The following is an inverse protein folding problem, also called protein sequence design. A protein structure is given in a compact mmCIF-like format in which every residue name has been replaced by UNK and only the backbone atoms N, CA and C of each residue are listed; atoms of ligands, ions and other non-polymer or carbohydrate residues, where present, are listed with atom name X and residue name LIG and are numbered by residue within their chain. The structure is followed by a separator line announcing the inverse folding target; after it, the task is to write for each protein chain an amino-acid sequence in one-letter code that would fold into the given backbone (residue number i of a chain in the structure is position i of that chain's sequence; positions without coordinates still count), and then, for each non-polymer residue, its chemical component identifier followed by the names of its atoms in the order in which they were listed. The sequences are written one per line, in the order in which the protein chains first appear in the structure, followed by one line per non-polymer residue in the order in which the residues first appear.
data_IF_185362550126
#
_entry.id   IF_185362550126
#
_cell.length_a   1.000
_cell.length_b   1.000
_cell.length_c   1.000
_cell.angle_alpha   90.00
_cell.angle_beta   90.00
_cell.angle_gamma   90.00
#
_symmetry.space_group_name_H-M   'P 1'
#
loop_
_entity.id
_entity.type
_entity.pdbx_description
1 polymer ?
#
# COMPACT_ATOMS: atom_id res chain seq x y z
N UNK A 1 -35.53 19.57 38.40
CA UNK A 1 -35.25 20.06 37.36
C UNK A 1 -33.92 19.60 36.55
N UNK A 2 -33.28 18.50 36.34
CA UNK A 2 -32.14 17.65 36.01
C UNK A 2 -31.65 18.75 34.72
N UNK A 3 -31.13 19.88 34.45
CA UNK A 3 -30.49 20.66 32.71
C UNK A 3 -30.23 19.15 32.50
N UNK A 4 -30.33 18.26 32.07
CA UNK A 4 -29.70 17.58 30.58
C UNK A 4 -28.53 18.44 29.98
N UNK A 5 -27.27 18.52 30.53
CA UNK A 5 -26.31 18.96 29.84
C UNK A 5 -26.01 18.15 28.54
N UNK A 6 -26.67 18.77 27.43
CA UNK A 6 -26.34 17.69 26.23
C UNK A 6 -24.98 17.74 26.01
N UNK A 7 -24.40 16.37 25.85
CA UNK A 7 -23.18 16.41 25.08
C UNK A 7 -22.51 17.20 23.92
N UNK A 8 -21.42 17.13 24.10
CA UNK A 8 -20.61 19.00 22.96
C UNK A 8 -20.90 18.38 21.82
N UNK A 9 -20.80 17.25 21.51
CA UNK A 9 -21.07 16.51 20.09
C UNK A 9 -22.00 16.62 19.31
N UNK A 10 -23.41 16.22 20.09
CA UNK A 10 -24.72 16.93 19.98
C UNK A 10 -24.93 18.17 19.59
N UNK A 11 -24.59 19.44 20.24
CA UNK A 11 -24.37 20.56 19.82
C UNK A 11 -23.66 21.36 18.35
N UNK A 12 -22.58 20.59 18.60
CA UNK A 12 -21.82 20.59 17.30
C UNK A 12 -22.40 20.47 16.15
N UNK A 13 -23.08 18.75 15.94
CA UNK A 13 -23.49 18.80 15.00
C UNK A 13 -24.90 19.14 14.72
N UNK A 14 -25.90 19.40 15.69
CA UNK A 14 -26.59 20.48 15.42
C UNK A 14 -26.81 21.97 15.07
N UNK A 15 -25.65 22.66 15.69
CA UNK A 15 -25.15 23.83 14.75
C UNK A 15 -24.59 23.67 13.04
N UNK A 16 -24.28 22.44 12.57
CA UNK A 16 -24.09 22.53 11.34
C UNK A 16 -25.02 22.09 10.46
N UNK A 17 -26.37 21.74 11.07
CA UNK A 17 -27.37 21.61 10.43
C UNK A 17 -27.99 22.89 9.78
N UNK A 18 -28.12 23.55 11.46
CA UNK A 18 -28.65 24.87 11.79
C UNK A 18 -28.19 26.34 11.24
N UNK A 19 -26.81 26.28 11.12
CA UNK A 19 -26.16 27.49 10.35
C UNK A 19 -25.78 27.27 9.01
N UNK A 20 -25.29 25.67 8.70
CA UNK A 20 -24.69 25.95 7.33
C UNK A 20 -26.03 25.49 6.34
N UNK A 21 -27.27 24.95 6.71
CA UNK A 21 -28.39 24.66 5.80
C UNK A 21 -27.72 23.43 4.85
N UNK A 22 -27.34 22.21 5.63
CA UNK A 22 -26.52 20.86 4.81
C UNK A 22 -27.03 19.85 5.87
N UNK A 23 -27.38 18.82 5.13
CA UNK A 23 -27.54 17.37 5.57
C UNK A 23 -26.14 16.88 6.72
N UNK A 24 -25.72 15.94 7.47
CA UNK A 24 -24.98 15.86 8.12
C UNK A 24 -24.06 14.53 7.38
N UNK A 25 -23.06 14.42 7.18
CA UNK A 25 -21.96 13.49 6.63
C UNK A 25 -21.37 12.68 7.40
N UNK A 26 -21.34 11.27 6.89
CA UNK A 26 -20.39 10.46 8.16
C UNK A 26 -19.11 11.26 8.70
N UNK A 27 -18.31 11.93 7.66
CA UNK A 27 -17.03 12.48 8.24
C UNK A 27 -17.51 13.75 9.20
N UNK A 28 -18.77 14.22 9.67
CA UNK A 28 -18.74 15.38 9.81
C UNK A 28 -18.62 14.31 11.56
N UNK A 29 -19.26 13.63 11.86
CA UNK A 29 -18.98 12.40 13.37
C UNK A 29 -17.46 12.21 13.19
N UNK A 30 -16.59 12.44 12.21
CA UNK A 30 -15.36 11.98 12.54
C UNK A 30 -14.47 12.70 13.41
N UNK A 31 -14.54 13.42 13.48
CA UNK A 31 -14.30 14.73 14.68
C UNK A 31 -13.99 14.53 16.22
N UNK A 32 -15.41 13.84 16.81
CA UNK A 32 -15.61 13.51 17.82
C UNK A 32 -15.57 12.08 17.99
N UNK A 33 -14.78 11.41 17.12
CA UNK A 33 -14.42 10.21 17.30
C UNK A 33 -12.97 9.88 17.05
N UNK A 34 -12.36 10.92 16.55
CA UNK A 34 -11.13 10.32 16.62
C UNK A 34 -10.25 10.10 17.78
N UNK A 35 -10.70 10.70 18.89
CA UNK A 35 -9.92 10.23 20.37
C UNK A 35 -10.16 8.84 20.82
N UNK A 36 -11.12 7.88 19.90
CA UNK A 36 -10.94 7.16 20.42
C UNK A 36 -9.75 5.76 19.85
N UNK A 37 -9.08 5.83 20.86
CA UNK A 37 -7.95 4.68 20.99
C UNK A 37 -8.48 3.05 20.94
N UNK A 38 -7.53 2.44 20.55
CA UNK A 38 -8.14 0.95 20.09
C UNK A 38 -8.92 0.59 21.25
N UNK A 39 -9.79 -0.79 21.10
CA UNK A 39 -10.71 -1.13 21.87
C UNK A 39 -9.83 -2.08 22.73
N UNK A 40 -10.12 -1.49 24.44
CA UNK A 40 -9.84 -2.00 25.73
C UNK A 40 -10.37 -2.68 26.11
N UNK A 41 -10.50 -4.12 25.82
CA UNK A 41 -11.45 -5.29 25.97
C UNK A 41 -10.51 -5.35 28.14
N UNK A 42 -9.76 -4.59 28.37
CA UNK A 42 -10.18 -4.98 29.45
C UNK A 42 -9.09 -3.29 29.84
N UNK A 43 -10.27 -2.96 30.68
CA UNK A 43 -10.33 -1.79 31.90
C UNK A 43 -11.51 -1.71 32.70
N UNK A 44 -12.17 -2.43 33.18
CA UNK A 44 -12.84 -1.82 34.58
C UNK A 44 -12.05 -0.49 35.38
N UNK A 45 -12.12 0.69 34.95
CA UNK A 45 -12.23 1.53 36.16
C UNK A 45 -12.53 3.06 35.02
N UNK A 46 -13.64 3.57 35.61
CA UNK A 46 -14.31 4.67 35.80
C UNK A 46 -13.54 6.22 35.03
N UNK A 47 -14.48 6.23 34.49
CA UNK A 47 -14.95 8.19 34.02
C UNK A 47 -15.49 7.94 32.55
N UNK A 48 -16.83 8.51 32.79
CA UNK A 48 -17.93 9.03 31.78
C UNK A 48 -18.06 8.01 30.52
N UNK A 49 -19.37 7.01 30.82
CA UNK A 49 -20.67 6.92 30.08
C UNK A 49 -20.08 6.96 29.01
N UNK A 50 -20.43 5.76 27.77
CA UNK A 50 -20.84 5.07 26.91
C UNK A 50 -20.07 3.76 27.11
N UNK A 51 -20.77 2.23 28.27
CA UNK A 51 -21.08 1.40 28.04
C UNK A 51 -21.33 0.86 26.66
N UNK A 52 -19.92 -0.16 26.38
CA UNK A 52 -20.26 -0.97 25.02
C UNK A 52 -21.44 -2.04 25.08
N UNK A 53 -22.62 -1.48 25.62
CA UNK A 53 -23.72 -2.43 25.72
C UNK A 53 -23.98 -3.17 24.42
N UNK A 54 -24.01 -4.43 24.10
CA UNK A 54 -24.58 -5.21 23.40
C UNK A 54 -25.73 -5.64 23.86
N UNK A 55 -26.17 -5.01 24.50
CA UNK A 55 -28.03 -5.09 24.62
C UNK A 55 -28.78 -3.49 25.01
N UNK A 56 -28.35 -2.67 24.70
CA UNK A 56 -29.13 -1.34 24.24
C UNK A 56 -30.29 -1.81 23.40
N UNK A 57 -31.47 -2.78 24.26
CA UNK A 57 -32.81 -2.82 23.80
C UNK A 57 -33.43 -1.98 24.36
N UNK A 58 -34.02 -0.53 23.88
CA UNK A 58 -34.47 0.05 23.11
C UNK A 58 -35.00 0.83 24.69
N UNK A 59 -34.69 0.54 25.95
CA UNK A 59 -35.04 0.84 27.24
C UNK A 59 -34.75 2.78 27.88
N UNK A 60 -33.48 2.58 27.69
CA UNK A 60 -32.73 3.93 27.99
C UNK A 60 -32.97 5.16 27.44
N UNK A 61 -34.27 5.78 26.96
CA UNK A 61 -34.53 7.26 26.95
C UNK A 61 -34.67 7.81 27.99
N UNK A 62 -33.25 8.08 28.50
CA UNK A 62 -33.38 9.07 29.41
C UNK A 62 -33.83 10.71 29.32
N UNK A 63 -33.77 11.42 28.07
CA UNK A 63 -33.55 12.66 27.59
C UNK A 63 -35.07 12.42 27.23
N UNK A 64 -35.83 13.56 27.39
CA UNK A 64 -37.65 14.17 26.55
C UNK A 64 -37.48 15.22 26.29
N UNK A 65 -36.41 16.62 25.81
CA UNK A 65 -36.82 17.20 25.81
C UNK A 65 -37.35 17.54 24.07
N UNK A 66 -37.64 18.54 23.97
CA UNK A 66 -38.35 18.85 21.96
C UNK A 66 -37.55 18.30 21.22
N UNK A 67 -36.45 18.00 21.33
CA UNK A 67 -35.74 17.62 20.06
C UNK A 67 -34.85 15.99 20.83
N UNK A 68 -35.70 15.37 21.70
CA UNK A 68 -35.33 14.02 22.45
C UNK A 68 -34.94 13.17 20.69
N UNK A 69 -35.89 13.02 19.76
CA UNK A 69 -36.26 12.36 18.79
C UNK A 69 -34.87 12.21 17.98
N UNK A 70 -34.69 13.63 17.57
CA UNK A 70 -33.50 14.14 16.92
C UNK A 70 -32.24 13.60 17.20
N UNK A 71 -31.73 13.92 18.77
CA UNK A 71 -30.98 13.47 19.44
C UNK A 71 -30.71 12.63 19.19
N UNK A 72 -31.69 11.24 19.68
CA UNK A 72 -31.22 9.64 19.80
C UNK A 72 -31.22 9.44 17.74
N UNK A 73 -31.67 10.21 17.24
CA UNK A 73 -31.21 9.50 15.79
C UNK A 73 -29.57 9.94 15.33
N UNK A 74 -29.43 11.23 15.82
CA UNK A 74 -27.90 11.12 16.15
C UNK A 74 -27.14 10.50 16.81
N UNK A 75 -27.64 10.31 17.69
CA UNK A 75 -27.10 9.08 18.89
C UNK A 75 -26.54 7.93 18.18
N UNK A 76 -27.86 7.16 17.44
CA UNK A 76 -27.59 5.76 16.68
C UNK A 76 -26.69 6.09 15.49
N UNK A 77 -26.77 7.46 14.45
CA UNK A 77 -25.68 7.64 13.44
C UNK A 77 -24.47 7.41 14.06
N UNK A 78 -24.18 8.34 14.75
CA UNK A 78 -22.75 8.64 15.65
C UNK A 78 -22.09 6.96 15.80
N UNK A 79 -23.08 6.18 16.57
CA UNK A 79 -22.43 4.85 17.02
C UNK A 79 -22.13 3.72 16.05
N UNK A 80 -22.94 3.99 14.57
CA UNK A 80 -23.06 3.55 13.36
C UNK A 80 -22.05 3.69 12.67
N UNK A 81 -21.34 4.97 12.90
CA UNK A 81 -20.24 5.73 12.52
C UNK A 81 -18.85 4.86 13.16
N UNK A 82 -19.14 5.21 14.44
CA UNK A 82 -17.83 4.46 15.42
C UNK A 82 -17.92 3.07 14.92
N UNK A 83 -18.72 1.93 14.63
CA UNK A 83 -18.52 1.00 14.28
C UNK A 83 -17.79 0.84 12.84
N UNK A 84 -18.65 1.81 11.99
CA UNK A 84 -17.68 1.33 10.19
C UNK A 84 -16.20 1.95 10.51
N UNK A 85 -16.10 2.55 11.96
CA UNK A 85 -14.79 3.45 12.04
C UNK A 85 -13.21 1.94 12.27
N UNK A 86 -14.14 1.47 13.17
CA UNK A 86 -13.56 0.36 13.75
C UNK A 86 -13.01 -0.61 12.98
N UNK A 87 -13.98 -1.14 11.97
CA UNK A 87 -14.14 -2.22 10.93
C UNK A 87 -13.13 -1.68 9.89
N UNK A 88 -13.46 -0.42 9.51
CA UNK A 88 -12.40 -0.10 8.20
C UNK A 88 -10.45 -0.32 8.46
N UNK A 89 -10.92 0.14 10.65
CA UNK A 89 -9.11 0.07 10.92
C UNK A 89 -8.77 -1.49 10.88
N UNK A 90 -9.70 -2.01 11.35
CA UNK A 90 -9.38 -3.94 11.40
C UNK A 90 -8.99 -4.40 9.99
N UNK A 91 -10.08 -3.53 9.13
CA UNK A 91 -9.68 -4.54 7.49
C UNK A 91 -8.48 -3.63 6.98
N UNK A 92 -7.98 -2.52 7.21
CA UNK A 92 -6.64 -1.90 7.23
C UNK A 92 -5.34 -2.76 8.02
N UNK A 93 -5.53 -2.67 9.06
CA UNK A 93 -4.59 -3.80 9.74
C UNK A 93 -3.98 -4.84 9.01
N UNK A 94 -5.58 -5.55 9.24
CA UNK A 94 -4.91 -7.24 7.98
C UNK A 94 -5.11 -6.96 6.69
N UNK A 95 -5.00 -6.23 6.15
CA UNK A 95 -4.73 -5.70 4.57
C UNK A 95 -3.24 -5.41 4.97
N UNK A 96 -2.11 -4.43 5.81
CA UNK A 96 -1.19 -4.37 5.95
C UNK A 96 -0.59 -5.53 6.65
N UNK A 97 -1.36 -6.59 6.72
CA UNK A 97 0.02 -7.79 7.74
C UNK A 97 -0.37 -9.15 6.66
N UNK A 98 -1.66 -9.11 5.81
CA UNK A 98 -1.72 -9.48 4.65
C UNK A 98 -0.32 -9.41 3.67
N UNK A 99 -0.45 -7.90 3.22
CA UNK A 99 1.25 -7.54 2.68
C UNK A 99 1.96 -7.75 3.40
N UNK A 100 2.35 -7.92 4.49
CA UNK A 100 3.66 -7.89 5.20
C UNK A 100 4.17 -9.37 4.98
N UNK A 101 2.99 -10.43 4.97
CA UNK A 101 3.88 -11.89 5.38
C UNK A 101 3.76 -12.29 4.16
N UNK A 102 2.62 -11.59 2.97
CA UNK A 102 3.58 -12.32 1.17
C UNK A 102 4.72 -11.34 0.66
N UNK A 103 5.10 -10.16 1.20
CA UNK A 103 6.55 -9.30 1.10
C UNK A 103 7.41 -10.32 1.60
N UNK A 104 7.42 -11.06 3.03
CA UNK A 104 7.70 -11.68 3.97
C UNK A 104 8.39 -12.90 3.21
N UNK A 105 7.58 -13.56 2.51
CA UNK A 105 7.93 -14.71 1.65
C UNK A 105 8.51 -14.46 0.38
N UNK A 106 8.49 -13.28 -0.32
CA UNK A 106 9.18 -12.87 -1.10
C UNK A 106 10.39 -12.72 -0.79
N UNK A 107 10.81 -12.22 0.08
CA UNK A 107 12.22 -12.22 0.84
C UNK A 107 12.71 -13.22 1.08
N UNK A 108 11.79 -14.05 1.69
CA UNK A 108 12.80 -15.65 2.02
C UNK A 108 13.06 -16.01 0.42
N UNK A 109 12.19 -15.89 -0.27
CA UNK A 109 12.46 -16.88 -2.03
C UNK A 109 14.04 -16.16 -2.16
N UNK A 110 13.94 -15.10 -2.35
CA UNK A 110 15.40 -14.14 -2.84
C UNK A 110 16.51 -14.26 -2.23
N UNK A 111 16.44 -14.48 -0.59
CA UNK A 111 17.45 -14.87 0.47
C UNK A 111 18.02 -16.27 0.50
N UNK A 112 16.84 -17.33 0.04
CA UNK A 112 17.12 -18.56 -0.03
C UNK A 112 18.34 -18.85 -1.75
N UNK A 113 17.61 -17.81 -2.73
CA UNK A 113 18.68 -17.95 -3.82
C UNK A 113 19.71 -17.36 -3.68
N UNK A 114 20.45 -16.06 -2.65
CA UNK A 114 21.52 -15.61 -1.76
C UNK A 114 22.15 -16.71 -1.33
N UNK A 115 21.65 -17.62 -0.49
CA UNK A 115 22.57 -18.61 0.45
C UNK A 115 22.64 -19.47 -0.89
N UNK A 116 22.16 -20.10 -1.77
CA UNK A 116 22.90 -21.09 -3.02
C UNK A 116 24.09 -20.51 -3.89
N UNK A 117 23.84 -19.23 -3.96
CA UNK A 117 24.62 -18.78 -4.66
C UNK A 117 26.27 -18.11 -3.94
N UNK A 118 25.81 -18.09 -2.85
CA UNK A 118 27.13 -18.15 -1.73
C UNK A 118 27.47 -19.49 -1.57
N UNK A 119 26.78 -20.53 -1.45
CA UNK A 119 27.50 -21.92 -1.19
C UNK A 119 27.87 -21.94 -2.81
N UNK A 120 27.27 -22.45 -4.03
CA UNK A 120 27.94 -22.54 -5.04
C UNK A 120 29.42 -21.43 -5.77
N UNK A 121 29.16 -20.32 -4.83
CA UNK A 121 30.71 -19.15 -5.11
C UNK A 121 31.83 -20.38 -5.23
N UNK A 122 31.97 -21.65 -4.33
CA UNK A 122 32.85 -22.73 -3.94
C UNK A 122 33.58 -23.11 -5.33
N UNK A 123 32.20 -23.21 -6.83
CA UNK A 123 32.42 -23.94 -7.95
C UNK A 123 32.18 -23.06 -9.48
N UNK A 124 31.31 -21.88 -9.57
CA UNK A 124 31.57 -21.08 -10.92
C UNK A 124 30.80 -20.04 -10.72
N UNK A 125 31.12 -18.64 -11.75
CA UNK A 125 30.44 -17.71 -11.71
C UNK A 125 29.65 -17.84 -13.12
N UNK A 126 28.30 -17.75 -13.21
CA UNK A 126 27.16 -18.25 -14.39
C UNK A 126 27.31 -17.02 -15.43
N UNK A 127 27.29 -17.01 -16.43
CA UNK A 127 27.22 -15.72 -17.30
C UNK A 127 25.69 -14.86 -16.84
N UNK A 128 26.01 -13.58 -17.13
CA UNK A 128 24.53 -13.13 -16.74
C UNK A 128 23.98 -13.04 -18.44
N UNK A 129 22.40 -13.24 -18.29
CA UNK A 129 21.49 -13.01 -19.19
C UNK A 129 21.12 -11.21 -19.26
N UNK A 130 20.69 -10.76 -20.46
CA UNK A 130 20.15 -9.56 -20.93
C UNK A 130 19.55 -9.52 -19.73
N UNK A 131 19.11 -8.10 -19.17
CA UNK A 131 18.37 -7.28 -18.13
C UNK A 131 17.59 -6.92 -18.96
N UNK A 132 18.22 -5.93 -20.32
CA UNK A 132 17.36 -5.35 -21.33
C UNK A 132 15.58 -5.30 -21.28
N UNK A 133 15.10 -3.97 -20.86
CA UNK A 133 13.60 -4.51 -21.18
C UNK A 133 12.73 -5.58 -20.07
N UNK A 134 13.91 -6.05 -18.97
CA UNK A 134 13.44 -6.94 -17.97
C UNK A 134 12.64 -5.40 -16.65
N UNK A 135 11.70 -6.12 -16.27
CA UNK A 135 10.74 -5.29 -14.64
C UNK A 135 11.08 -6.45 -13.86
N UNK A 136 11.70 -6.08 -12.40
CA UNK A 136 11.55 -6.83 -11.50
C UNK A 136 10.75 -6.38 -10.15
N UNK A 137 9.92 -6.91 -9.79
CA UNK A 137 9.10 -6.95 -8.87
C UNK A 137 9.80 -6.64 -7.33
N UNK A 138 9.60 -5.84 -6.56
CA UNK A 138 10.26 -5.19 -5.23
C UNK A 138 9.41 -5.63 -4.22
N UNK A 139 9.84 -6.38 -3.10
CA UNK A 139 9.12 -6.75 -2.33
C UNK A 139 10.19 -6.33 -0.71
N UNK A 140 9.58 -5.75 0.37
CA UNK A 140 10.30 -5.37 1.52
C UNK A 140 9.57 -4.98 2.78
N UNK A 141 9.36 -6.16 3.59
CA UNK A 141 9.07 -5.92 5.09
C UNK A 141 8.97 -4.84 5.25
N UNK A 142 10.09 -4.21 5.53
CA UNK A 142 10.19 -3.30 6.21
C UNK A 142 9.98 -1.71 5.38
N UNK A 143 9.90 -1.82 4.08
CA UNK A 143 9.34 -0.80 3.62
C UNK A 143 7.82 -1.13 3.62
N UNK A 144 6.94 -2.18 4.26
CA UNK A 144 5.45 -2.43 4.49
C UNK A 144 5.09 -1.71 5.94
N UNK A 145 5.73 -1.59 6.80
CA UNK A 145 5.92 -1.44 8.23
C UNK A 145 6.11 0.09 7.80
N UNK A 146 6.64 0.58 7.24
CA UNK A 146 6.76 2.68 7.89
C UNK A 146 5.80 3.13 6.49
N UNK A 147 5.76 2.52 4.75
CA UNK A 147 5.44 3.18 4.45
C UNK A 147 4.19 2.67 3.31
N UNK A 148 3.48 1.70 4.25
CA UNK A 148 2.03 0.77 3.88
C UNK A 148 0.88 2.37 4.08
N UNK A 149 0.28 2.31 2.70
CA UNK A 149 -0.93 3.24 2.97
C UNK A 149 -2.45 2.66 2.13
N UNK A 150 -3.27 2.64 3.10
CA UNK A 150 -4.77 1.95 2.73
C UNK A 150 -5.47 2.08 1.78
N UNK A 151 -5.08 3.55 1.05
CA UNK A 151 -5.82 3.94 -0.24
C UNK A 151 -5.68 2.90 -1.29
N UNK A 152 -4.30 3.16 -1.59
CA UNK A 152 -3.68 1.95 -3.04
C UNK A 152 -2.17 1.67 -2.83
N UNK A 153 -1.75 0.68 -2.10
CA UNK A 153 -0.39 0.19 -2.15
C UNK A 153 0.02 -0.68 -3.44
N UNK A 154 0.73 0.21 -4.11
CA UNK A 154 1.33 0.17 -5.50
C UNK A 154 2.26 -1.04 -5.64
N UNK A 155 1.85 -1.92 -7.09
CA UNK A 155 2.66 -2.44 -7.06
C UNK A 155 4.05 -1.96 -7.30
N UNK A 156 5.37 -2.31 -6.33
CA UNK A 156 6.59 -1.38 -6.77
C UNK A 156 7.44 -2.23 -7.22
N UNK A 157 8.41 -1.82 -8.24
CA UNK A 157 8.89 -2.72 -9.40
C UNK A 157 10.31 -1.87 -9.70
N UNK A 158 11.04 -2.44 -10.06
CA UNK A 158 12.60 -1.66 -10.81
C UNK A 158 12.40 -2.26 -12.20
N UNK A 159 12.71 -1.57 -13.24
CA UNK A 159 12.77 -1.56 -14.50
C UNK A 159 14.03 -1.13 -15.48
N UNK A 160 14.91 -1.79 -15.82
CA UNK A 160 15.81 -1.96 -17.14
C UNK A 160 15.36 -1.59 -18.10
N UNK A 161 15.98 -0.59 -18.82
CA UNK A 161 15.99 -0.25 -20.33
C UNK A 161 16.95 0.49 -21.52
N UNK A 162 17.23 0.12 -22.50
CA UNK A 162 17.93 0.94 -23.14
C UNK A 162 17.20 2.34 -24.34
N UNK A 163 17.89 3.20 -23.86
CA UNK A 163 17.56 4.45 -24.81
C UNK A 163 17.91 4.02 -26.38
N UNK A 164 16.69 3.63 -27.40
CA UNK A 164 17.35 3.71 -28.69
C UNK A 164 18.03 5.31 -29.22
N UNK A 165 19.36 5.25 -29.63
CA UNK A 165 19.96 5.88 -30.05
C UNK A 165 19.17 6.17 -31.33
N UNK A 166 18.29 7.11 -31.95
CA UNK A 166 17.90 7.76 -33.07
C UNK A 166 18.31 7.42 -34.05
N UNK A 167 19.38 6.41 -34.70
CA UNK A 167 19.66 6.62 -36.25
C UNK A 167 20.16 5.47 -36.75
N UNK A 168 19.47 4.70 -37.40
CA UNK A 168 19.43 3.54 -38.21
C UNK A 168 20.30 3.53 -39.36
N UNK A 169 21.14 4.96 -39.44
CA UNK A 169 22.05 5.06 -40.43
C UNK A 169 23.50 4.82 -40.53
N UNK A 170 23.67 5.24 -39.29
CA UNK A 170 25.15 5.36 -38.70
C UNK A 170 25.54 4.24 -38.12
N UNK A 171 25.58 2.85 -38.23
CA UNK A 171 27.24 2.79 -37.67
C UNK A 171 27.57 0.98 -38.27
N UNK A 172 28.53 0.33 -38.40
CA UNK A 172 28.92 -0.74 -39.21
C UNK A 172 29.20 -1.98 -37.92
N UNK A 173 28.56 -3.17 -37.75
CA UNK A 173 29.72 -4.36 -37.83
C UNK A 173 28.83 -5.02 -35.91
N UNK A 174 28.56 -6.21 -36.03
CA UNK A 174 27.98 -7.11 -34.71
C UNK A 174 29.15 -7.10 -34.13
N UNK A 175 30.38 -6.31 -33.56
CA UNK A 175 30.87 -6.87 -32.23
C UNK A 175 29.53 -6.37 -31.06
N UNK A 176 29.95 -7.26 -29.75
CA UNK A 176 28.79 -7.24 -29.28
C UNK A 176 29.29 -6.02 -27.95
N UNK A 177 29.03 -5.04 -28.60
CA UNK A 177 29.41 -4.05 -27.69
C UNK A 177 27.85 -4.06 -26.62
N UNK A 178 28.77 -3.79 -25.50
CA UNK A 178 27.88 -3.69 -24.28
C UNK A 178 26.85 -2.36 -24.15
N UNK A 179 25.58 -3.03 -24.72
CA UNK A 179 24.56 -1.89 -24.43
C UNK A 179 24.20 -1.20 -23.21
N UNK A 180 24.25 0.02 -23.44
CA UNK A 180 24.35 1.18 -22.14
C UNK A 180 22.54 1.24 -22.07
N UNK A 181 22.73 1.19 -20.77
CA UNK A 181 21.34 1.11 -20.02
C UNK A 181 21.47 2.03 -18.76
N UNK A 182 19.51 2.17 -18.80
CA UNK A 182 19.06 3.10 -18.19
C UNK A 182 18.01 2.05 -17.06
N UNK A 183 17.67 2.70 -16.23
CA UNK A 183 16.49 2.50 -14.96
C UNK A 183 16.00 3.32 -14.46
N UNK A 184 14.50 2.96 -13.93
CA UNK A 184 13.94 3.74 -13.34
C UNK A 184 13.42 2.32 -11.95
N UNK A 185 13.31 2.75 -10.68
CA UNK A 185 12.65 2.65 -9.17
C UNK A 185 11.44 3.52 -9.49
N UNK A 186 10.05 2.45 -9.30
CA UNK A 186 8.89 2.42 -8.77
C UNK A 186 8.40 2.26 -7.99
N UNK A 187 8.85 2.96 -6.86
CA UNK A 187 7.75 2.67 -5.02
C UNK A 187 6.69 3.00 -4.99
N UNK A 188 6.19 4.55 -5.19
CA UNK A 188 4.70 5.12 -5.00
C UNK A 188 4.39 6.24 -6.29
N UNK A 189 3.15 6.80 -6.48
CA UNK A 189 3.20 7.92 -7.50
C UNK A 189 4.19 8.99 -7.81
N UNK A 190 5.16 9.58 -6.79
CA UNK A 190 5.42 10.45 -6.21
C UNK A 190 6.89 9.87 -6.70
N UNK A 191 7.59 9.30 -6.66
CA UNK A 191 9.02 8.22 -6.56
C UNK A 191 9.43 9.00 -7.84
N UNK A 192 10.21 9.56 -8.30
CA UNK A 192 11.20 10.20 -9.43
C UNK A 192 12.79 9.45 -9.05
N UNK A 193 13.03 8.21 -9.24
CA UNK A 193 14.25 7.56 -8.80
C UNK A 193 14.85 7.04 -10.38
N UNK A 194 14.96 7.68 -11.88
CA UNK A 194 15.82 7.83 -12.80
C UNK A 194 17.19 7.18 -12.30
N UNK A 195 18.09 6.38 -12.68
CA UNK A 195 19.23 6.07 -13.17
C UNK A 195 20.31 5.56 -14.35
N UNK A 196 21.29 5.75 -14.61
CA UNK A 196 22.16 5.15 -15.92
C UNK A 196 22.43 6.78 -16.26
N UNK A 197 23.40 6.56 -17.39
CA UNK A 197 23.28 5.45 -18.01
C UNK A 197 24.94 4.39 -17.41
N UNK A 198 24.71 3.27 -17.39
CA UNK A 198 25.62 2.52 -17.04
C UNK A 198 25.77 0.78 -17.90
N UNK A 199 26.50 0.21 -17.94
CA UNK A 199 26.80 -0.98 -18.35
C UNK A 199 26.45 -2.30 -16.62
N UNK A 200 25.30 -3.27 -17.24
CA UNK A 200 25.37 -4.15 -16.50
C UNK A 200 26.73 -5.36 -16.27
N UNK A 201 26.63 -5.84 -14.93
CA UNK A 201 27.65 -6.35 -14.77
C UNK A 201 28.03 -7.88 -16.12
N UNK A 202 28.69 -8.15 -16.24
CA UNK A 202 28.76 -9.56 -17.26
C UNK A 202 28.43 -10.76 -16.73
N UNK A 203 28.22 -10.97 -15.09
CA UNK A 203 28.33 -11.71 -14.47
C UNK A 203 27.52 -11.99 -13.33
N UNK A 204 26.62 -13.01 -12.87
CA UNK A 204 25.77 -12.95 -11.89
C UNK A 204 26.40 -13.61 -10.08
N UNK A 205 26.12 -12.37 -9.35
CA UNK A 205 26.70 -13.36 -8.27
C UNK A 205 26.38 -12.57 -6.77
N UNK A 206 27.25 -12.37 -6.07
CA UNK A 206 27.47 -11.70 -4.67
C UNK A 206 27.79 -10.34 -4.82
N UNK A 207 28.44 -10.10 -5.78
CA UNK A 207 29.14 -8.59 -6.52
C UNK A 207 28.22 -7.17 -6.50
N UNK A 208 27.95 -6.38 -5.25
CA UNK A 208 27.38 -5.21 -5.50
C UNK A 208 27.90 -4.27 -6.19
N UNK A 209 27.07 -4.07 -7.28
CA UNK A 209 27.61 -2.49 -7.65
C UNK A 209 26.55 -1.25 -7.61
N UNK A 210 27.02 -0.15 -7.56
CA UNK A 210 26.01 1.12 -7.33
C UNK A 210 26.32 2.12 -8.48
N UNK A 211 24.71 2.54 -8.16
CA UNK A 211 24.25 3.55 -9.61
C UNK A 211 23.86 4.91 -8.41
N UNK A 212 24.13 5.73 -9.23
CA UNK A 212 24.12 7.04 -9.19
C UNK A 212 22.65 7.60 -9.32
N UNK A 213 21.53 8.05 -8.85
CA UNK A 213 20.20 8.71 -10.15
C UNK A 213 20.68 9.93 -10.43
N UNK A 214 20.29 9.68 -12.13
CA UNK A 214 20.40 11.05 -12.69
C UNK A 214 20.84 12.32 -12.36
N UNK A 215 19.61 12.90 -11.13
CA UNK A 215 20.32 13.85 -10.65
C UNK A 215 21.13 14.34 -9.63
N UNK A 216 21.80 12.72 -9.83
CA UNK A 216 23.18 13.28 -8.82
C UNK A 216 23.09 13.07 -7.59
N UNK A 217 21.54 13.10 -6.75
CA UNK A 217 21.08 12.55 -5.76
C UNK A 217 21.74 11.50 -4.63
N UNK A 218 21.25 10.35 -5.35
CA UNK A 218 20.62 9.17 -4.24
C UNK A 218 21.42 8.14 -5.13
N UNK A 219 21.94 7.56 -4.24
CA UNK A 219 23.10 6.61 -4.55
C UNK A 219 22.22 4.91 -4.22
N UNK A 220 21.84 3.90 -5.17
CA UNK A 220 21.29 3.23 -5.18
C UNK A 220 22.38 1.72 -5.42
N UNK A 221 21.98 0.79 -4.58
CA UNK A 221 22.83 -0.51 -4.41
C UNK A 221 22.20 -1.71 -5.02
N UNK A 222 22.99 -2.32 -6.27
CA UNK A 222 22.03 -3.96 -6.69
C UNK A 222 22.77 -4.70 -6.48
N UNK A 223 22.21 -5.90 -6.59
CA UNK A 223 22.87 -7.23 -6.51
C UNK A 223 22.45 -8.40 -7.65
N UNK A 224 22.85 -8.48 -8.75
CA UNK A 224 22.04 -9.59 -9.70
C UNK A 224 22.57 -10.92 -8.98
N UNK A 225 21.71 -11.90 -8.00
CA UNK A 225 22.06 -12.90 -7.56
C UNK A 225 21.50 -13.79 -8.99
N UNK A 226 20.70 -13.80 -9.95
CA UNK A 226 20.63 -14.52 -10.78
C UNK A 226 19.76 -13.23 -12.08
N UNK A 227 19.64 -13.90 -13.59
CA UNK A 227 18.79 -13.12 -14.05
C UNK A 227 17.00 -13.38 -13.65
N UNK A 228 16.99 -13.87 -12.51
CA UNK A 228 15.85 -13.78 -12.16
C UNK A 228 15.59 -13.01 -11.22
N UNK A 229 16.56 -13.03 -10.40
CA UNK A 229 16.27 -12.86 -8.65
C UNK A 229 17.28 -10.88 -8.50
N UNK A 230 17.07 -10.25 -7.91
CA UNK A 230 18.28 -8.89 -7.48
C UNK A 230 17.69 -9.12 -5.99
N UNK A 231 18.72 -8.23 -5.23
CA UNK A 231 18.68 -7.58 -4.27
C UNK A 231 18.95 -5.98 -4.48
N UNK A 232 18.16 -4.95 -3.77
CA UNK A 232 18.28 -2.98 -4.46
C UNK A 232 18.63 -2.58 -3.05
N UNK A 233 19.05 -2.10 -2.74
CA UNK A 233 19.42 -0.92 -1.22
C UNK A 233 18.91 0.32 -2.09
N UNK A 234 18.18 1.13 -1.47
CA UNK A 234 18.18 2.25 -1.35
C UNK A 234 18.23 3.00 -0.25
N UNK A 235 18.29 4.26 -0.29
CA UNK A 235 18.42 5.48 0.58
C UNK A 235 16.50 5.45 1.50
N UNK A 236 16.86 6.08 2.70
CA UNK A 236 15.59 6.40 3.00
C UNK A 236 15.02 7.88 2.16
N UNK A 237 15.37 8.75 1.92
CA UNK A 237 14.61 9.87 1.35
C UNK A 237 14.32 9.45 0.11
N UNK A 238 14.37 8.15 -0.90
CA UNK A 238 14.25 7.42 -2.09
C UNK A 238 12.60 7.27 -1.50
N UNK A 239 12.71 6.07 -0.70
CA UNK A 239 11.38 5.17 0.55
C UNK A 239 10.42 6.07 0.38
N UNK A 240 10.41 7.23 0.63
CA UNK A 240 9.72 8.25 1.25
C UNK A 240 9.24 9.22 0.32
N UNK A 241 9.59 9.43 -0.55
CA UNK A 241 9.76 10.27 -1.82
C UNK A 241 8.94 11.58 -1.61
N UNK A 242 8.97 12.10 -0.59
CA UNK A 242 8.57 13.30 -0.17
C UNK A 242 7.54 13.80 0.91
N UNK A 243 7.49 12.18 1.60
CA UNK A 243 6.33 11.93 2.96
C UNK A 243 7.34 12.03 3.72
N UNK A 244 7.02 12.58 5.12
CA UNK A 244 7.42 12.71 6.51
C UNK A 244 7.80 11.63 6.79
N UNK A 245 9.14 11.41 6.92
CA UNK A 245 9.96 10.13 7.79
C UNK A 245 10.15 10.37 8.95
N UNK A 246 9.50 8.79 9.74
CA UNK A 246 9.64 8.58 10.93
C UNK A 246 11.18 8.57 11.32
N UNK A 247 11.03 9.33 13.03
CA UNK A 247 12.46 9.19 13.52
C UNK A 247 13.34 8.11 13.57
N UNK A 248 12.40 7.07 13.49
CA UNK A 248 12.73 5.50 13.89
C UNK A 248 13.03 4.50 12.56
N UNK A 249 12.49 5.38 11.14
CA UNK A 249 13.20 4.51 10.03
C UNK A 249 14.55 4.28 9.78
N UNK A 250 14.73 2.80 9.15
CA UNK A 250 15.96 2.84 8.67
C UNK A 250 16.66 3.80 7.68
N UNK A 251 18.30 4.29 7.76
CA UNK A 251 18.40 4.79 6.47
C UNK A 251 18.55 3.88 5.41
N UNK A 252 18.61 3.24 5.23
CA UNK A 252 18.63 2.13 4.18
C UNK A 252 17.71 0.81 4.12
N UNK A 253 16.81 0.83 3.12
CA UNK A 253 15.69 0.06 2.81
C UNK A 253 16.50 -1.13 1.60
N UNK A 254 15.87 -2.45 2.02
CA UNK A 254 16.84 -3.43 1.03
C UNK A 254 15.76 -4.04 0.21
N UNK A 255 15.27 -4.29 -0.63
CA UNK A 255 14.00 -4.73 -1.46
C UNK A 255 14.54 -6.08 -2.16
N UNK A 256 13.84 -7.21 -1.98
CA UNK A 256 13.86 -8.33 -2.18
C UNK A 256 13.22 -8.44 -4.28
N UNK A 257 14.03 -8.28 -4.98
CA UNK A 257 13.40 -8.25 -6.77
C UNK A 257 13.47 -9.98 -6.85
N UNK A 258 12.23 -9.57 -7.83
CA UNK A 258 12.03 -10.99 -8.26
C UNK A 258 11.24 -10.50 -10.13
N UNK A 259 12.05 -11.64 -10.66
CA UNK A 259 11.67 -11.08 -12.41
C UNK A 259 10.48 -11.07 -12.57
N UNK A 260 9.52 -10.03 -13.26
CA UNK A 260 8.50 -9.98 -13.58
C UNK A 260 8.07 -10.19 -15.44
N UNK A 261 7.99 -11.38 -15.46
CA UNK A 261 7.29 -11.21 -17.12
C UNK A 261 6.04 -10.94 -17.25
N UNK A 262 5.70 -9.74 -17.93
CA UNK A 262 4.25 -8.97 -18.20
C UNK A 262 3.43 -10.18 -18.70
N UNK A 263 4.46 -11.28 -20.10
CA UNK A 263 3.24 -11.83 -20.60
C UNK A 263 2.95 -12.98 -19.94
N UNK A 264 3.56 -13.42 -19.25
CA UNK A 264 3.28 -14.52 -18.41
C UNK A 264 2.19 -14.73 -17.47
N UNK A 265 2.47 -13.07 -16.69
CA UNK A 265 0.48 -12.51 -16.18
C UNK A 265 -0.30 -12.37 -17.04
N UNK A 266 -0.11 -11.34 -18.05
CA UNK A 266 -1.39 -11.60 -19.03
C UNK A 266 -2.26 -12.60 -19.48
N UNK A 267 -1.18 -14.03 -19.35
CA UNK A 267 -1.38 -15.15 -19.94
C UNK A 267 -2.51 -15.86 -18.54
N UNK A 268 -1.66 -15.80 -17.49
CA UNK A 268 -2.48 -16.32 -16.07
C UNK A 268 -3.66 -15.44 -16.10
N UNK A 269 -3.77 -14.29 -16.35
CA UNK A 269 -4.94 -13.63 -16.04
C UNK A 269 -5.81 -13.97 -17.18
N UNK A 270 -5.69 -13.60 -18.73
CA UNK A 270 -6.44 -14.66 -19.48
C UNK A 270 -6.62 -15.91 -19.18
N UNK A 271 -6.08 -17.04 -18.56
CA UNK A 271 -6.42 -18.20 -17.85
C UNK A 271 -7.34 -18.05 -16.62
N UNK A 272 -7.21 -17.62 -15.65
CA UNK A 272 -8.00 -17.17 -14.83
C UNK A 272 -9.53 -16.90 -15.42
N UNK A 273 -9.58 -16.03 -15.82
CA UNK A 273 -10.90 -15.26 -16.93
C UNK A 273 -11.44 -16.49 -17.41
N UNK A 274 -11.04 -17.35 -18.03
CA UNK A 274 -11.59 -18.43 -18.99
C UNK A 274 -12.04 -19.73 -17.78
N UNK A 275 -11.78 -19.31 -16.43
CA UNK A 275 -12.11 -20.42 -15.50
C UNK A 275 -13.54 -20.06 -15.24
N UNK A 276 -13.96 -19.06 -14.93
CA UNK A 276 -15.37 -18.46 -14.46
C UNK A 276 -16.51 -19.52 -15.26
N UNK A 277 -17.33 -20.07 -14.56
CA UNK A 277 -18.33 -20.75 -14.97
C UNK A 277 -18.80 -19.56 -15.55
N UNK A 278 -19.81 -19.81 -16.66
CA UNK A 278 -20.71 -18.58 -16.93
C UNK A 278 -21.81 -18.74 -16.43
N UNK A 279 -21.44 -18.40 -15.18
CA UNK A 279 -22.67 -17.83 -13.98
C UNK A 279 -22.55 -16.85 -13.36
N UNK A 280 -23.36 -15.65 -14.53
CA UNK A 280 -24.08 -14.74 -14.20
C UNK A 280 -23.62 -14.15 -12.96
N UNK A 281 -22.64 -13.42 -12.49
CA UNK A 281 -22.14 -12.16 -11.25
C UNK A 281 -23.35 -11.12 -11.43
N UNK A 282 -24.31 -10.90 -12.08
CA UNK A 282 -25.90 -10.27 -12.30
C UNK A 282 -27.08 -10.97 -11.57
N UNK A 283 -26.72 -12.77 -11.09
CA UNK A 283 -28.01 -13.18 -10.57
C UNK A 283 -27.90 -13.65 -9.38
N UNK A 284 -27.00 -12.48 -8.92
CA UNK A 284 -27.17 -12.87 -7.30
C UNK A 284 -27.29 -11.79 -6.48
N UNK A 285 -28.41 -11.66 -6.08
CA UNK A 285 -28.97 -11.16 -4.90
C UNK A 285 -28.23 -10.30 -3.64
N UNK A 286 -26.94 -9.32 -4.65
CA UNK A 286 -26.15 -8.91 -3.38
C UNK A 286 -26.92 -7.87 -2.77
N UNK A 287 -26.68 -7.10 -1.90
CA UNK A 287 -27.17 -5.93 -0.91
C UNK A 287 -26.47 -4.81 -1.42
N UNK A 288 -24.79 -5.07 -2.02
CA UNK A 288 -24.61 -3.31 -2.67
C UNK A 288 -24.71 -2.78 -3.29
N UNK A 289 -26.43 -3.50 -4.42
CA UNK A 289 -27.21 -2.68 -4.95
C UNK A 289 -27.31 -1.51 -4.91
N UNK A 290 -27.11 -0.68 -3.82
CA UNK A 290 -27.81 0.45 -3.39
C UNK A 290 -27.51 1.57 -3.56
N UNK A 291 -26.17 1.73 -4.17
CA UNK A 291 -25.62 2.93 -3.39
C UNK A 291 -25.32 4.05 -5.14
N UNK A 292 -26.09 3.37 -6.07
CA UNK A 292 -26.06 3.98 -7.69
C UNK A 292 -27.51 4.36 -7.60
N UNK A 293 -28.20 4.68 -7.28
CA UNK A 293 -29.73 5.16 -7.75
C UNK A 293 -30.37 6.47 -6.93
N UNK A 294 -28.92 7.52 -6.22
CA UNK A 294 -29.40 8.73 -6.21
C UNK A 294 -28.79 10.01 -6.71
N UNK A 295 -28.85 9.84 -7.95
CA UNK A 295 -28.78 11.29 -8.58
C UNK A 295 -29.40 11.06 -10.13
N UNK A 296 -30.36 11.42 -9.83
CA UNK A 296 -31.52 11.84 -10.95
C UNK A 296 -32.47 12.01 -10.65
N UNK A 297 -32.91 13.28 -9.70
CA UNK A 297 -34.37 14.16 -10.15
C UNK A 297 -34.28 15.36 -9.77
#
# INVERSE_FOLDING_TARGET
MVDSNLPTWYSRLSGLIAKEDRDLNPEDFDDDLSSLSAPSIDSDADDDEDEVDRDDTASDRSYNGSDADFYYELKAERQERKMELQEMRKYHEQAKDSQRTFDQEKEREVQEMYDAVKNAKKQSESPLKSIAGQSFRLYSVEHVNYCYSSGVYPSKYVEFYCLDEDNPLDRPSPARQAVQMHGHVYLNSDTDCDFGPFFPPKQTGLDEFQLISIRGKHKLTFQLLSSDYLKLKIPREVAFANRDTPTDAPEVFEFAGIRFDRETEKAKRKRKRSQSPRETWFEMNHPMGRWNQIWLY
#
